data_IF_296919958703
#
_entry.id   IF_296919958703
#
_cell.length_a   1.000
_cell.length_b   1.000
_cell.length_c   1.000
_cell.angle_alpha   90.00
_cell.angle_beta   90.00
_cell.angle_gamma   90.00
#
_symmetry.space_group_name_H-M   'P 1'
#
loop_
_entity.id
_entity.type
_entity.pdbx_description
1 polymer ?
#
# COMPACT_ATOMS: atom_id res chain seq x y z
N UNK A 1 -36.66 37.47 -12.95
CA UNK A 1 -35.61 37.40 -13.26
C UNK A 1 -35.01 35.74 -12.48
N UNK A 2 -34.96 34.60 -13.15
CA UNK A 2 -34.60 33.64 -12.07
C UNK A 2 -32.86 33.15 -12.43
N UNK A 3 -32.36 33.32 -11.92
CA UNK A 3 -30.55 33.39 -11.69
C UNK A 3 -30.65 31.99 -11.71
N UNK A 4 -29.46 31.11 -13.00
CA UNK A 4 -30.33 29.75 -13.37
C UNK A 4 -28.19 29.91 -12.58
N UNK A 5 -28.21 29.43 -10.99
CA UNK A 5 -26.59 29.09 -10.81
C UNK A 5 -26.16 27.58 -11.61
N UNK A 6 -25.40 27.77 -12.58
CA UNK A 6 -24.77 26.40 -12.79
C UNK A 6 -23.34 26.26 -12.04
N UNK A 7 -23.45 25.24 -10.85
CA UNK A 7 -22.35 24.25 -10.40
C UNK A 7 -21.96 23.53 -11.39
N UNK A 8 -20.30 24.46 -11.60
CA UNK A 8 -19.14 23.43 -12.43
C UNK A 8 -18.76 22.33 -11.35
N UNK A 9 -19.24 21.19 -11.35
CA UNK A 9 -18.45 20.09 -10.98
C UNK A 9 -17.34 20.01 -11.74
N UNK A 10 -16.33 20.60 -11.66
CA UNK A 10 -15.09 19.75 -11.41
C UNK A 10 -14.89 18.92 -10.93
N UNK A 11 -14.96 17.80 -11.47
CA UNK A 11 -14.76 16.78 -11.91
C UNK A 11 -13.41 16.34 -11.71
N UNK A 12 -12.05 16.06 -10.95
CA UNK A 12 -11.27 15.57 -10.80
C UNK A 12 -11.09 14.20 -11.76
N UNK A 13 -10.88 15.02 -12.94
CA UNK A 13 -9.78 13.44 -13.57
C UNK A 13 -8.74 13.33 -13.34
N UNK A 14 -8.55 12.26 -12.24
CA UNK A 14 -7.38 11.76 -11.83
C UNK A 14 -6.78 11.32 -13.28
N UNK A 15 -5.83 12.09 -13.87
CA UNK A 15 -5.39 11.44 -14.98
C UNK A 15 -3.84 10.93 -14.33
N UNK A 16 -4.02 9.64 -15.13
CA UNK A 16 -3.24 8.73 -14.35
C UNK A 16 -1.58 9.17 -14.98
N UNK A 17 -0.87 9.16 -14.29
CA UNK A 17 0.53 9.85 -14.46
C UNK A 17 1.60 9.05 -15.51
N UNK A 18 1.77 9.59 -16.50
CA UNK A 18 3.21 8.87 -17.13
C UNK A 18 4.38 8.60 -16.25
N UNK A 19 5.35 7.12 -16.64
CA UNK A 19 6.39 7.02 -15.92
C UNK A 19 7.74 7.65 -16.06
N UNK A 20 7.52 8.88 -17.16
CA UNK A 20 8.39 9.47 -17.57
C UNK A 20 7.87 10.78 -16.98
N UNK A 21 6.68 11.25 -16.92
CA UNK A 21 6.33 12.17 -16.07
C UNK A 21 6.76 12.10 -14.32
N UNK A 22 7.05 10.80 -13.89
CA UNK A 22 7.21 10.59 -12.69
C UNK A 22 8.93 10.81 -12.76
N UNK A 23 9.41 10.21 -13.68
CA UNK A 23 11.04 10.17 -13.54
C UNK A 23 11.63 11.49 -13.31
N UNK A 24 10.70 12.32 -14.48
CA UNK A 24 11.37 13.93 -14.22
C UNK A 24 11.14 14.96 -13.12
N UNK A 25 10.58 14.04 -12.43
CA UNK A 25 10.02 14.79 -11.10
C UNK A 25 10.31 14.35 -9.87
N UNK A 26 11.34 13.21 -10.20
CA UNK A 26 11.57 11.91 -8.73
C UNK A 26 13.39 12.96 -8.46
N UNK A 27 12.62 13.34 -7.05
CA UNK A 27 13.96 14.07 -6.57
C UNK A 27 13.79 13.42 -4.62
N UNK A 28 15.10 14.33 -3.83
CA UNK A 28 14.99 13.46 -2.61
C UNK A 28 13.88 13.28 -1.97
N UNK A 29 12.95 13.82 -1.92
CA UNK A 29 11.67 13.89 -0.81
C UNK A 29 11.05 12.23 -1.38
N UNK A 30 10.83 12.61 -3.09
CA UNK A 30 10.37 10.83 -3.59
C UNK A 30 11.05 9.96 -3.66
N UNK A 31 12.21 10.14 -2.87
CA UNK A 31 13.28 8.76 -2.75
C UNK A 31 12.60 8.35 -1.17
N UNK A 32 12.36 9.51 -0.32
CA UNK A 32 12.33 9.06 1.25
C UNK A 32 11.17 8.45 1.43
N UNK A 33 9.77 9.52 0.83
CA UNK A 33 8.54 9.39 0.86
C UNK A 33 7.82 7.82 0.42
N UNK A 34 8.71 7.31 -0.62
CA UNK A 34 8.68 5.86 -1.61
C UNK A 34 8.75 4.83 -0.01
N UNK A 35 9.72 4.62 0.66
CA UNK A 35 9.81 4.26 1.42
C UNK A 35 9.25 4.43 2.61
N UNK A 36 9.26 2.73 3.22
CA UNK A 36 8.34 2.20 4.90
C UNK A 36 9.71 1.53 5.53
N UNK A 37 9.60 1.51 6.60
CA UNK A 37 10.12 0.21 7.46
C UNK A 37 8.74 -0.43 8.30
N UNK A 38 8.93 -1.68 8.48
CA UNK A 38 8.17 -2.46 9.51
C UNK A 38 7.47 -1.84 10.38
N UNK A 39 8.47 -1.21 11.46
CA UNK A 39 8.07 -0.38 12.88
C UNK A 39 6.86 0.62 12.59
N UNK A 40 7.18 1.55 11.35
CA UNK A 40 6.39 2.67 11.27
C UNK A 40 5.25 1.75 10.67
N UNK A 41 5.27 0.75 9.37
CA UNK A 41 3.96 0.83 8.89
C UNK A 41 2.95 -0.25 10.11
N UNK A 42 3.65 -0.58 10.90
CA UNK A 42 2.68 -1.66 11.45
C UNK A 42 2.16 -0.41 12.62
N UNK A 43 2.55 0.56 13.08
CA UNK A 43 2.09 1.56 14.17
C UNK A 43 0.67 2.60 13.17
N UNK A 44 1.19 2.82 11.64
CA UNK A 44 0.84 3.73 11.26
C UNK A 44 -0.89 2.35 10.95
N UNK A 45 -0.51 1.23 10.69
CA UNK A 45 -1.77 0.41 10.03
C UNK A 45 -2.38 -0.09 11.66
N UNK A 46 -2.21 0.11 12.98
CA UNK A 46 -2.69 0.12 14.32
C UNK A 46 -3.70 1.59 14.14
N UNK A 47 -3.29 2.77 13.67
CA UNK A 47 -3.79 3.74 13.44
C UNK A 47 -4.72 3.87 12.30
N UNK A 48 -5.14 2.91 11.61
CA UNK A 48 -5.88 2.74 10.17
C UNK A 48 -5.61 3.57 9.15
N UNK A 49 -4.15 4.06 8.82
CA UNK A 49 -4.27 4.78 8.21
C UNK A 49 -3.33 4.20 6.84
N UNK A 50 -2.66 3.16 6.80
CA UNK A 50 -2.34 1.84 6.02
C UNK A 50 -3.14 1.06 5.83
N UNK A 51 -3.09 0.56 4.37
CA UNK A 51 -3.38 -1.16 3.90
C UNK A 51 -2.19 -1.41 3.60
N UNK A 52 -2.06 -3.16 3.87
CA UNK A 52 -0.72 -3.80 3.49
C UNK A 52 -1.46 -4.95 2.42
N UNK A 53 -0.65 -4.65 1.41
CA UNK A 53 -1.04 -5.78 0.05
C UNK A 53 0.10 -6.31 -0.45
N UNK A 54 -0.14 -7.58 0.00
CA UNK A 54 1.57 -8.94 -0.20
C UNK A 54 1.00 -9.33 -1.76
N UNK A 55 1.84 -8.46 -2.42
CA UNK A 55 2.01 -8.92 -4.17
C UNK A 55 3.12 -10.01 -4.77
N UNK A 56 3.57 -11.26 -3.61
CA UNK A 56 4.14 -12.32 -4.09
C UNK A 56 3.13 -13.13 -4.85
N UNK A 57 3.54 -14.50 -5.61
CA UNK A 57 2.26 -15.50 -6.05
C UNK A 57 1.98 -15.87 -4.91
N UNK A 58 1.03 -16.32 -5.65
CA UNK A 58 -0.07 -17.16 -4.78
C UNK A 58 0.29 -18.77 -4.24
N UNK A 59 1.08 -19.24 -5.27
CA UNK A 59 2.04 -20.48 -4.42
C UNK A 59 3.16 -19.48 -3.38
N UNK A 60 3.43 -18.78 -3.31
CA UNK A 60 4.32 -18.38 -2.07
C UNK A 60 3.52 -18.32 -0.88
N UNK A 61 1.76 -17.64 -1.13
CA UNK A 61 1.33 -16.53 -0.19
C UNK A 61 0.59 -17.90 0.37
N UNK A 62 0.44 -19.29 -0.59
CA UNK A 62 -0.14 -20.15 0.34
C UNK A 62 1.16 -21.37 1.07
N UNK A 63 2.13 -21.12 0.83
CA UNK A 63 3.23 -21.43 2.14
C UNK A 63 2.96 -20.51 3.20
N UNK A 64 2.67 -19.43 3.04
CA UNK A 64 2.67 -18.49 4.47
C UNK A 64 2.45 -17.01 4.23
N UNK A 65 1.91 -16.47 5.27
CA UNK A 65 1.15 -15.23 4.98
C UNK A 65 0.52 -14.47 6.44
N UNK A 66 0.95 -13.16 6.03
CA UNK A 66 0.31 -12.30 7.23
C UNK A 66 -1.22 -12.30 6.97
N UNK A 67 -2.09 -12.86 8.23
CA UNK A 67 -3.32 -12.55 8.36
C UNK A 67 -4.47 -11.09 7.73
N UNK A 68 -3.63 -10.18 8.03
CA UNK A 68 -4.17 -8.84 8.11
C UNK A 68 -4.07 -8.05 6.84
N UNK A 69 -3.05 -8.79 5.73
CA UNK A 69 -2.71 -8.25 4.30
C UNK A 69 -3.73 -8.93 3.21
N UNK A 70 -3.91 -7.74 2.19
CA UNK A 70 -4.49 -8.22 1.16
C UNK A 70 -3.62 -8.75 0.14
N UNK A 71 -4.07 -10.03 -0.51
CA UNK A 71 -3.34 -10.77 -1.28
C UNK A 71 -3.52 -10.71 -2.43
N UNK A 72 -2.83 -9.53 -3.10
CA UNK A 72 -3.12 -9.20 -4.34
C UNK A 72 -1.89 -9.38 -5.50
N UNK A 73 -1.81 -10.46 -6.42
CA UNK A 73 -0.22 -11.09 -7.02
C UNK A 73 -0.24 -9.95 -7.87
N UNK A 74 1.49 -9.14 -7.95
CA UNK A 74 1.89 -8.18 -8.44
C UNK A 74 1.48 -8.35 -10.23
N UNK A 75 0.91 -9.60 -10.57
CA UNK A 75 0.46 -9.48 -12.26
C UNK A 75 -0.96 -9.54 -12.04
N UNK A 76 -1.61 -9.58 -11.14
CA UNK A 76 -3.22 -9.57 -10.88
C UNK A 76 -3.31 -7.76 -10.81
N UNK A 77 -2.57 -7.38 -10.27
CA UNK A 77 -3.17 -5.86 -9.58
C UNK A 77 -3.17 -5.26 -10.73
N UNK A 78 -3.37 -4.79 -11.76
CA UNK A 78 -3.91 -3.96 -12.61
C UNK A 78 -5.38 -4.30 -12.59
N UNK A 79 -6.16 -5.10 -12.62
CA UNK A 79 -7.41 -5.74 -12.53
C UNK A 79 -8.17 -6.14 -11.25
N UNK A 80 -6.88 -5.42 -10.40
CA UNK A 80 -7.84 -5.79 -9.22
C UNK A 80 -7.48 -4.16 -8.19
N UNK A 81 -7.26 -3.21 -8.80
CA UNK A 81 -7.13 -1.84 -8.20
C UNK A 81 -8.46 -1.47 -7.18
N UNK A 82 -9.30 -1.43 -7.75
CA UNK A 82 -10.48 -1.34 -7.46
C UNK A 82 -10.61 -2.10 -6.16
N UNK A 83 -10.38 -2.58 -5.22
CA UNK A 83 -10.31 -3.78 -3.95
C UNK A 83 -9.47 -2.75 -2.88
N UNK A 84 -8.43 -1.81 -3.12
CA UNK A 84 -7.65 -0.81 -2.60
C UNK A 84 -8.10 0.56 -1.98
N UNK A 85 -8.28 0.58 -0.78
CA UNK A 85 -8.61 1.80 -0.29
C UNK A 85 -7.64 2.66 -0.86
N UNK A 86 -8.31 4.00 -1.32
CA UNK A 86 -8.10 5.64 -1.81
C UNK A 86 -7.63 6.01 -0.71
N UNK A 87 -8.19 6.14 0.25
CA UNK A 87 -7.99 7.27 1.56
C UNK A 87 -6.96 6.80 2.48
N UNK A 88 -6.34 5.13 2.04
CA UNK A 88 -5.57 4.72 3.14
C UNK A 88 -3.80 5.06 2.42
N UNK A 89 -2.58 5.03 2.68
CA UNK A 89 -1.16 4.85 2.17
C UNK A 89 -1.17 3.05 1.83
N UNK A 90 -1.48 2.85 0.24
CA UNK A 90 -1.21 1.55 0.27
C UNK A 90 0.50 1.16 0.35
N UNK A 91 0.58 0.13 1.33
CA UNK A 91 1.75 -0.36 2.16
C UNK A 91 2.17 -1.97 0.83
N UNK A 92 2.98 -1.74 0.01
CA UNK A 92 3.41 -2.97 -1.05
C UNK A 92 4.58 -3.91 -0.31
N UNK A 93 4.45 -5.69 -0.39
CA UNK A 93 5.35 -6.15 0.35
C UNK A 93 5.91 -7.24 -0.53
N UNK A 94 6.83 -7.69 -0.70
CA UNK A 94 7.45 -9.05 -0.97
C UNK A 94 8.39 -9.38 -0.20
N UNK A 95 9.09 -10.55 -0.39
CA UNK A 95 10.04 -11.04 0.77
C UNK A 95 11.55 -10.52 0.88
N UNK A 96 11.81 -9.22 0.12
CA UNK A 96 12.83 -8.60 0.70
C UNK A 96 12.50 -7.17 0.09
N UNK A 97 12.14 -6.55 -1.22
CA UNK A 97 12.02 -5.13 -1.57
C UNK A 97 11.49 -5.20 -3.45
N UNK A 98 12.13 -5.70 -3.82
CA UNK A 98 12.46 -5.74 -5.52
C UNK A 98 10.92 -5.47 -6.12
N UNK A 99 10.08 -6.39 -6.20
CA UNK A 99 8.39 -6.78 -6.44
C UNK A 99 7.60 -5.48 -5.76
N UNK A 100 8.32 -5.56 -4.58
CA UNK A 100 7.05 -4.32 -3.81
C UNK A 100 7.38 -3.44 -4.64
N UNK A 101 8.65 -2.39 -4.86
CA UNK A 101 8.73 -1.58 -5.23
C UNK A 101 8.52 -1.20 -6.97
N UNK A 102 8.36 -2.47 -7.41
CA UNK A 102 7.41 -2.11 -9.06
C UNK A 102 6.25 -1.89 -8.50
N UNK A 103 5.44 -2.73 -7.60
CA UNK A 103 4.00 -2.33 -7.69
C UNK A 103 3.40 -0.91 -6.84
N UNK A 104 4.36 -0.68 -6.09
CA UNK A 104 4.11 0.93 -5.38
C UNK A 104 4.56 1.91 -6.61
N UNK A 105 5.60 1.93 -7.58
CA UNK A 105 5.47 2.57 -8.38
C UNK A 105 3.94 2.59 -9.38
N UNK A 106 4.06 1.74 -10.00
CA UNK A 106 2.86 1.28 -10.61
C UNK A 106 1.40 1.86 -9.63
N UNK A 107 1.02 1.77 -8.54
CA UNK A 107 -0.05 2.50 -7.63
C UNK A 107 0.25 3.92 -7.59
N UNK A 108 1.45 4.29 -7.74
CA UNK A 108 1.76 6.20 -7.47
C UNK A 108 1.02 6.54 -9.15
N UNK A 109 1.17 5.96 -10.15
CA UNK A 109 0.85 6.36 -11.30
C UNK A 109 -0.27 6.48 -11.20
N UNK A 110 -1.00 5.63 -11.10
CA UNK A 110 -2.35 5.25 -10.68
C UNK A 110 -3.20 6.22 -9.88
N UNK A 111 -2.57 6.90 -9.37
CA UNK A 111 -2.86 8.06 -8.34
C UNK A 111 -2.99 7.29 -6.59
N UNK A 112 -2.40 6.74 -6.52
CA UNK A 112 -2.92 6.09 -5.14
C UNK A 112 -1.55 6.43 -4.45
N UNK A 113 -1.56 6.68 -2.88
CA UNK A 113 -0.67 6.67 -1.97
C UNK A 113 -0.34 5.43 -1.79
N UNK A 114 1.07 5.50 -1.86
CA UNK A 114 1.52 4.08 -2.17
C UNK A 114 3.32 4.17 -1.63
N UNK A 115 3.91 3.23 -0.44
CA UNK A 115 4.91 2.54 0.14
C UNK A 115 5.37 1.59 -0.47
N UNK A 116 6.55 1.34 -0.61
CA UNK A 116 6.81 -0.02 0.05
C UNK A 116 7.49 -0.57 0.89
N UNK A 117 7.94 -1.62 1.34
CA UNK A 117 8.35 -2.09 2.66
C UNK A 117 9.76 -2.36 2.48
N UNK A 118 10.58 -1.68 2.70
CA UNK A 118 12.32 -1.59 2.50
C UNK A 118 12.78 -2.43 3.15
N UNK A 119 12.04 -3.34 4.61
CA UNK A 119 12.93 -4.55 5.13
C UNK A 119 11.86 -5.92 4.61
N UNK A 120 11.06 -5.97 3.91
CA UNK A 120 10.13 -7.19 3.45
C UNK A 120 9.65 -7.83 4.25
N UNK A 121 8.99 -8.89 3.62
CA UNK A 121 7.82 -9.67 4.54
C UNK A 121 9.05 -10.57 5.64
N UNK A 122 10.24 -10.54 5.39
CA UNK A 122 11.21 -10.98 6.18
C UNK A 122 11.47 -10.34 7.77
N UNK A 123 11.30 -9.32 6.85
CA UNK A 123 11.72 -8.31 8.51
C UNK A 123 10.62 -7.85 9.23
N UNK A 124 9.27 -7.79 8.48
CA UNK A 124 8.16 -7.91 9.38
C UNK A 124 8.19 -8.97 9.85
N UNK A 125 8.26 -9.82 9.75
CA UNK A 125 7.86 -11.35 10.26
C UNK A 125 9.09 -11.16 11.12
N UNK A 126 10.29 -10.58 10.96
CA UNK A 126 11.21 -10.76 12.34
C UNK A 126 10.78 -9.44 12.83
N UNK A 127 10.22 -8.56 13.21
CA UNK A 127 9.37 -7.69 13.94
C UNK A 127 8.28 -8.44 14.95
N UNK A 128 7.34 -8.76 14.15
CA UNK A 128 6.29 -9.30 14.86
C UNK A 128 6.23 -10.83 15.06
N UNK A 129 6.78 -11.13 16.30
CA UNK A 129 7.55 -12.01 16.79
C UNK A 129 7.69 -12.09 18.49
N UNK A 130 6.82 -13.03 19.01
CA UNK A 130 6.79 -12.95 20.37
C UNK A 130 5.83 -12.31 21.31
N UNK A 131 6.42 -11.45 22.15
CA UNK A 131 5.38 -9.88 22.64
C UNK A 131 5.30 -9.09 21.67
N UNK A 132 5.76 -8.92 20.47
CA UNK A 132 5.41 -7.78 19.65
C UNK A 132 4.19 -8.45 18.40
N UNK A 133 3.91 -9.46 18.81
CA UNK A 133 2.97 -10.45 17.76
C UNK A 133 1.30 -10.39 18.34
N UNK A 134 2.14 -10.83 20.25
CA UNK A 134 1.03 -10.71 21.11
C UNK A 134 0.30 -8.95 20.92
N UNK A 135 1.00 -8.30 21.16
CA UNK A 135 -0.05 -6.81 21.12
C UNK A 135 0.39 -6.19 20.34
N UNK A 136 0.45 -6.62 19.03
CA UNK A 136 -0.14 -6.24 18.05
C UNK A 136 -1.77 -6.91 17.79
N UNK A 137 -1.79 -8.82 18.03
CA UNK A 137 -3.24 -9.20 17.86
C UNK A 137 -4.12 -8.56 18.56
N UNK A 138 -3.66 -8.09 19.90
CA UNK A 138 -4.75 -7.27 20.86
C UNK A 138 -5.26 -6.10 20.45
N UNK A 139 -4.20 -4.95 19.84
CA UNK A 139 -4.83 -4.19 19.58
C UNK A 139 -4.92 -3.72 18.10
N UNK A 140 -5.30 -5.11 17.67
CA UNK A 140 -6.08 -5.05 16.01
C UNK A 140 -6.71 -6.00 16.01
N UNK A 141 -7.54 -6.67 17.16
CA UNK A 141 -8.82 -7.43 17.46
C UNK A 141 -9.53 -7.08 16.35
N UNK A 142 -9.96 -6.12 16.43
CA UNK A 142 -11.30 -5.73 15.84
C UNK A 142 -11.04 -5.91 14.00
N UNK A 143 -9.75 -5.67 13.54
CA UNK A 143 -9.63 -5.46 12.38
C UNK A 143 -9.44 -6.73 11.35
N UNK A 144 -8.66 -7.55 12.08
CA UNK A 144 -8.23 -8.75 11.72
C UNK A 144 -9.36 -9.59 11.40
N UNK A 145 -10.17 -9.97 10.17
CA UNK A 145 -11.04 -11.12 10.26
C UNK A 145 -10.30 -12.31 10.00
N UNK A 146 -10.26 -13.64 10.82
CA UNK A 146 -9.70 -14.67 10.87
C UNK A 146 -10.40 -15.20 9.38
#
# INVERSE_FOLDING_TARGET
MKTLFFLLFLGNILYAESFESYLKRFDYNERTEMKIKSLEAVELYKMGEVEFVDIRFKEEQAIWSFPFMKKIPLNELPDRLGELDKNKTIVTVCPHYDRAEMARIYLTLKGYKSRYLTDGLLGLAGYLRGDEAKEFIEETAGKIKP
#
